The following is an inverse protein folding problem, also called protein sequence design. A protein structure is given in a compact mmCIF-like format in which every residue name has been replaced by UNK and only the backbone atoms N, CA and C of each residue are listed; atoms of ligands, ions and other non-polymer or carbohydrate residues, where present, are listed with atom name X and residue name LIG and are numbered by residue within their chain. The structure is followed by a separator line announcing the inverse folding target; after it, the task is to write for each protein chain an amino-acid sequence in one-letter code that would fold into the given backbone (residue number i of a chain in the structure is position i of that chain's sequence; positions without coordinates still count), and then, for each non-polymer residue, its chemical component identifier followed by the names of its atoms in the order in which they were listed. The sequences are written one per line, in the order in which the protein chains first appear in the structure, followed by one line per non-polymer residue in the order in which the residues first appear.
data_IF_399520987973
#
_entry.id   IF_399520987973
#
_cell.length_a   1.000
_cell.length_b   1.000
_cell.length_c   1.000
_cell.angle_alpha   90.00
_cell.angle_beta   90.00
_cell.angle_gamma   90.00
#
_symmetry.space_group_name_H-M   'P 1'
#
loop_
_entity.id
_entity.type
_entity.pdbx_description
1 polymer ?
#
# COMPACT_ATOMS: atom_id res chain seq x y z
N UNK A 1 14.38 -9.80 22.95
CA UNK A 1 14.65 -8.17 23.17
C UNK A 1 14.07 -7.75 21.77
N UNK A 2 14.75 -7.82 20.26
CA UNK A 2 14.73 -7.18 19.35
C UNK A 2 13.40 -7.90 18.99
N UNK A 3 12.61 -9.12 19.39
CA UNK A 3 11.33 -9.03 18.68
C UNK A 3 10.16 -8.17 19.64
N UNK A 4 10.58 -7.88 20.60
CA UNK A 4 9.35 -7.08 21.15
C UNK A 4 9.77 -5.42 20.43
N UNK A 5 10.46 -5.33 20.15
CA UNK A 5 10.97 -3.89 19.31
C UNK A 5 10.11 -3.62 17.46
N UNK A 6 10.72 -4.82 17.06
CA UNK A 6 9.77 -5.12 15.58
C UNK A 6 8.49 -5.14 15.93
N UNK A 7 8.01 -5.58 17.00
CA UNK A 7 6.27 -6.26 17.70
C UNK A 7 5.71 -4.60 17.80
N UNK A 8 6.78 -3.65 18.31
CA UNK A 8 5.70 -2.21 18.88
C UNK A 8 5.77 -1.19 17.79
N UNK A 9 6.82 -1.36 16.48
CA UNK A 9 7.41 -0.71 15.26
C UNK A 9 5.95 -1.14 14.18
N UNK A 10 5.14 -2.10 14.30
CA UNK A 10 4.13 -3.08 13.32
C UNK A 10 3.05 -2.39 14.05
N UNK A 11 2.95 -2.14 15.25
CA UNK A 11 1.59 -1.75 16.11
C UNK A 11 1.24 -0.15 15.64
N UNK A 12 2.45 0.46 15.20
CA UNK A 12 2.19 1.87 14.85
C UNK A 12 2.22 1.99 12.97
N UNK A 13 2.60 1.13 12.40
CA UNK A 13 2.46 1.01 11.11
C UNK A 13 0.95 -0.02 10.46
N UNK A 14 0.22 -0.67 11.21
CA UNK A 14 -1.06 -1.10 10.82
C UNK A 14 -1.94 0.17 11.43
N UNK A 15 -1.20 1.45 12.54
CA UNK A 15 -2.86 2.30 12.28
C UNK A 15 -2.58 2.94 11.42
N UNK A 16 -1.48 3.49 10.69
CA UNK A 16 -1.83 4.29 9.71
C UNK A 16 -2.61 3.85 8.63
N UNK A 17 -2.47 2.74 7.67
CA UNK A 17 -3.16 2.46 6.28
C UNK A 17 -5.23 2.26 7.26
N UNK A 18 -5.13 2.11 8.33
CA UNK A 18 -6.03 1.68 9.09
C UNK A 18 -6.81 3.31 9.12
N UNK A 19 -6.47 3.93 9.90
CA UNK A 19 -6.75 5.53 9.79
C UNK A 19 -6.82 6.08 8.70
N UNK A 20 -6.22 5.97 7.85
CA UNK A 20 -6.58 6.21 6.22
C UNK A 20 -7.61 5.42 5.75
N UNK A 21 -7.66 4.20 5.65
CA UNK A 21 -9.43 3.76 5.25
C UNK A 21 -10.45 4.44 5.84
N UNK A 22 -10.94 4.86 6.93
CA UNK A 22 -11.20 5.86 7.82
C UNK A 22 -11.93 6.85 7.21
N UNK A 23 -10.43 7.68 7.05
CA UNK A 23 -10.40 8.85 6.41
C UNK A 23 -10.92 9.33 4.96
N UNK A 24 -10.91 8.05 4.31
CA UNK A 24 -10.68 7.95 2.67
C UNK A 24 -12.68 7.90 3.12
N UNK A 25 -13.32 6.79 3.83
CA UNK A 25 -14.35 6.45 3.61
C UNK A 25 -15.63 7.98 4.35
N UNK A 26 -14.82 8.68 5.14
CA UNK A 26 -15.44 9.75 5.85
C UNK A 26 -15.19 10.94 4.61
N UNK A 27 -14.61 11.13 4.02
CA UNK A 27 -14.49 12.27 2.75
C UNK A 27 -14.96 11.50 1.58
N UNK A 28 -15.45 10.32 1.52
CA UNK A 28 -15.73 9.97 -0.15
C UNK A 28 -16.97 10.32 -0.60
N UNK A 29 -17.11 10.77 -1.70
CA UNK A 29 -17.93 11.00 -2.46
C UNK A 29 -18.70 9.87 -3.61
N UNK A 30 -17.66 9.29 -4.14
CA UNK A 30 -18.44 7.84 -4.72
C UNK A 30 -18.03 6.46 -4.75
N UNK A 31 -18.58 6.07 -4.70
CA UNK A 31 -18.96 5.03 -4.28
C UNK A 31 -17.74 3.85 -4.49
N UNK A 32 -16.49 4.00 -5.33
CA UNK A 32 -15.08 4.16 -6.10
C UNK A 32 -14.45 3.96 -4.86
N UNK A 33 -14.42 5.47 -4.14
CA UNK A 33 -13.79 5.67 -3.01
C UNK A 33 -13.91 5.26 -1.69
N UNK A 34 -15.00 4.62 -1.83
CA UNK A 34 -15.13 3.77 -0.30
C UNK A 34 -15.02 2.42 -0.64
N UNK A 35 -15.07 2.08 -1.60
CA UNK A 35 -14.20 0.49 -2.01
C UNK A 35 -12.96 0.75 -1.41
N UNK A 36 -11.91 1.99 -2.15
CA UNK A 36 -10.93 2.11 -1.86
C UNK A 36 -10.70 1.85 -0.36
N UNK A 37 -11.23 2.80 0.25
CA UNK A 37 -11.60 2.60 1.84
C UNK A 37 -11.26 1.18 2.31
N UNK A 38 -12.18 0.58 1.75
CA UNK A 38 -12.41 -1.07 2.09
C UNK A 38 -11.09 -2.41 2.06
N UNK A 39 -10.90 -2.13 0.83
CA UNK A 39 -9.45 -2.27 0.33
C UNK A 39 -7.79 -2.30 1.16
N UNK A 40 -8.09 -0.73 1.38
CA UNK A 40 -7.06 -0.30 2.33
C UNK A 40 -6.99 -0.81 4.42
N UNK A 41 -8.44 -0.68 4.41
CA UNK A 41 -8.91 -1.89 5.82
C UNK A 41 -8.37 -3.34 5.62
N UNK A 42 -8.77 -3.54 4.48
CA UNK A 42 -8.24 -5.08 4.06
C UNK A 42 -6.76 -4.94 4.34
N UNK A 43 -5.76 -4.56 3.33
CA UNK A 43 -4.77 -4.27 3.35
C UNK A 43 -4.00 -4.33 4.92
N UNK A 44 -4.32 -3.03 5.80
CA UNK A 44 -4.09 -3.16 7.35
C UNK A 44 -4.46 -4.51 7.67
N UNK A 45 -5.17 -5.16 7.96
CA UNK A 45 -5.06 -6.50 8.42
C UNK A 45 -4.08 -7.71 7.87
N UNK A 46 -3.96 -7.48 6.52
CA UNK A 46 -2.86 -8.00 5.98
C UNK A 46 -1.15 -7.45 7.02
N UNK A 47 -1.07 -6.35 6.80
CA UNK A 47 0.10 -5.77 7.57
C UNK A 47 0.48 -5.68 8.76
N UNK A 48 -0.40 -5.88 9.32
CA UNK A 48 -0.61 -6.43 10.67
C UNK A 48 -0.39 -7.94 10.80
N UNK A 49 -0.58 -8.66 10.06
CA UNK A 49 -0.60 -10.34 10.16
C UNK A 49 1.13 -10.44 9.28
N UNK A 50 1.57 -9.07 8.66
CA UNK A 50 3.43 -9.76 8.51
C UNK A 50 3.96 -9.34 9.55
N UNK A 51 3.64 -8.53 10.84
CA UNK A 51 4.04 -8.09 12.08
C UNK A 51 4.27 -9.91 12.94
N UNK A 52 3.55 -10.95 12.49
CA UNK A 52 3.18 -11.93 13.33
C UNK A 52 4.27 -12.80 12.86
N UNK A 53 4.21 -13.04 11.49
CA UNK A 53 5.00 -13.94 10.44
C UNK A 53 6.44 -14.28 10.16
N UNK A 54 7.37 -14.71 10.86
CA UNK A 54 8.77 -14.62 10.22
C UNK A 54 9.19 -14.06 8.97
N UNK A 55 9.73 -13.58 8.70
CA UNK A 55 10.55 -13.05 7.03
C UNK A 55 10.87 -14.99 6.73
N UNK A 56 11.00 -15.14 5.58
CA UNK A 56 11.30 -16.08 4.71
C UNK A 56 10.51 -17.27 4.95
N UNK A 57 9.36 -17.60 5.51
CA UNK A 57 8.56 -18.54 6.12
C UNK A 57 7.29 -18.30 4.74
N UNK A 58 6.75 -19.59 4.26
CA UNK A 58 5.72 -19.27 3.59
C UNK A 58 4.03 -18.58 4.22
N UNK A 59 3.92 -18.14 5.16
CA UNK A 59 2.55 -17.68 5.43
C UNK A 59 3.12 -16.44 5.64
N UNK A 60 4.30 -15.91 5.85
CA UNK A 60 5.34 -14.44 5.68
C UNK A 60 4.80 -13.92 4.04
N UNK A 61 5.69 -14.96 2.98
CA UNK A 61 5.26 -14.21 1.78
C UNK A 61 3.62 -14.50 1.40
N UNK A 62 2.90 -15.30 2.20
CA UNK A 62 1.40 -15.12 1.90
C UNK A 62 0.84 -13.53 2.09
N UNK A 63 0.87 -13.51 3.18
CA UNK A 63 0.73 -12.16 4.04
C UNK A 63 1.27 -10.95 3.22
N UNK A 64 2.14 -10.86 2.76
CA UNK A 64 3.53 -10.03 2.01
C UNK A 64 2.40 -9.64 1.15
N UNK A 65 2.06 -11.09 0.13
CA UNK A 65 2.03 -10.52 -1.14
C UNK A 65 0.49 -9.84 -1.17
N UNK A 66 -0.38 -10.30 -0.61
CA UNK A 66 -2.48 -9.84 -0.29
C UNK A 66 -1.93 -8.29 0.05
N UNK A 67 -1.14 -8.46 1.58
CA UNK A 67 -0.85 -6.44 1.88
C UNK A 67 -0.80 -5.26 0.56
N UNK A 68 0.39 -6.01 -0.09
CA UNK A 68 0.71 -4.51 -1.63
C UNK A 68 -0.39 -5.46 -2.82
N UNK A 69 -0.98 -6.38 -2.76
CA UNK A 69 -2.10 -6.40 -3.89
C UNK A 69 -3.40 -5.61 -3.44
N UNK A 70 -3.53 -5.60 -2.29
CA UNK A 70 -4.73 -5.19 -1.55
C UNK A 70 -4.17 -3.31 -1.76
N UNK A 71 -2.99 -3.19 -0.95
CA UNK A 71 -2.82 -1.77 -1.19
C UNK A 71 -2.73 -0.94 -2.36
N UNK A 72 -2.31 -2.23 -3.47
CA UNK A 72 -2.06 -1.40 -5.19
C UNK A 72 -3.80 -1.20 -5.66
N UNK A 73 -4.17 -2.16 -5.39
CA UNK A 73 -5.84 -2.00 -6.05
C UNK A 73 -6.59 -1.18 -5.21
N UNK A 74 -6.21 -0.97 -3.90
CA UNK A 74 -7.31 0.43 -2.89
C UNK A 74 -6.44 1.81 -3.64
N UNK A 75 -5.09 1.79 -3.97
CA UNK A 75 -4.65 2.90 -4.79
C UNK A 75 -5.47 3.03 -5.98
N UNK A 76 -5.21 2.59 -7.07
CA UNK A 76 -5.72 2.40 -8.18
C UNK A 76 -7.14 2.73 -8.25
N UNK A 77 -8.11 2.23 -7.41
CA UNK A 77 -9.63 2.38 -6.92
C UNK A 77 -9.48 4.46 -6.45
N UNK A 78 -8.64 4.30 -5.66
CA UNK A 78 -8.39 5.86 -4.87
C UNK A 78 -7.96 7.00 -6.29
N UNK A 79 -7.29 6.70 -7.07
CA UNK A 79 -6.76 7.57 -8.42
C UNK A 79 -7.90 7.54 -8.97
N UNK A 80 -8.92 6.22 -9.71
CA UNK A 80 -9.84 6.22 -9.92
C UNK A 80 -11.63 7.27 -9.80
N UNK A 81 -11.40 7.25 -7.98
CA UNK A 81 -12.49 8.25 -7.44
C UNK A 81 -11.78 9.63 -8.01
N UNK A 82 -10.63 10.18 -7.66
CA UNK A 82 -10.40 11.21 -8.17
C UNK A 82 -10.19 11.85 -9.27
N UNK A 83 -10.06 10.50 -10.03
CA UNK A 83 -10.42 11.22 -11.83
C UNK A 83 -11.84 11.45 -11.86
N UNK A 84 -12.87 11.04 -10.92
CA UNK A 84 -14.29 11.20 -11.51
C UNK A 84 -14.49 12.58 -10.60
N UNK A 85 -13.79 12.99 -9.35
CA UNK A 85 -13.94 14.53 -8.89
C UNK A 85 -13.57 15.51 -9.76
N UNK A 86 -12.80 15.10 -11.00
CA UNK A 86 -11.86 16.20 -11.92
C UNK A 86 -10.83 16.56 -11.54
N UNK A 87 -10.10 15.72 -10.30
CA UNK A 87 -8.41 15.76 -10.67
C UNK A 87 -7.88 14.91 -11.28
N UNK A 88 -7.74 15.40 -12.57
CA UNK A 88 -7.39 14.30 -13.60
C UNK A 88 -5.97 14.14 -13.73
N UNK A 89 -4.90 14.99 -12.71
CA UNK A 89 -3.65 15.09 -12.89
C UNK A 89 -3.22 13.49 -11.93
N UNK A 90 -4.00 14.12 -10.70
CA UNK A 90 -3.28 13.61 -9.37
C UNK A 90 -4.32 12.20 -9.63
N UNK A 91 -5.36 11.87 -10.17
CA UNK A 91 -5.89 10.62 -10.41
C UNK A 91 -5.11 9.86 -11.29
N UNK A 92 -4.90 10.55 -12.30
CA UNK A 92 -3.82 9.86 -13.22
C UNK A 92 -2.42 8.90 -12.24
N UNK A 93 -2.04 9.92 -11.80
CA UNK A 93 -0.71 9.73 -11.29
C UNK A 93 -0.99 7.92 -10.00
N UNK A 94 -1.71 8.63 -9.23
CA UNK A 94 -1.91 7.99 -8.22
C UNK A 94 -2.73 6.21 -8.57
N UNK A 95 -3.67 6.13 -9.97
CA UNK A 95 -3.84 5.01 -10.30
C UNK A 95 -3.15 3.84 -10.71
N UNK A 96 -1.97 4.90 -11.67
CA UNK A 96 -1.28 4.38 -12.51
C UNK A 96 0.24 3.66 -11.63
N UNK A 97 0.83 4.48 -11.01
CA UNK A 97 2.12 4.32 -10.05
C UNK A 97 1.46 3.10 -9.38
N UNK A 98 1.09 2.29 -8.67
CA UNK A 98 0.88 1.26 -8.12
C UNK A 98 1.55 -0.48 -9.17
N UNK A 99 1.00 0.37 -10.38
CA UNK A 99 1.26 -0.60 -10.93
C UNK A 99 2.70 -0.67 -12.14
N UNK A 100 3.39 0.10 -11.70
CA UNK A 100 5.06 0.42 -11.70
C UNK A 100 5.87 -0.07 -10.69
N UNK A 101 5.32 -0.54 -9.39
CA UNK A 101 6.10 -1.74 -8.77
C UNK A 101 6.63 -2.93 -9.08
N UNK A 102 5.99 -3.89 -9.57
CA UNK A 102 6.49 -5.50 -10.43
C UNK A 102 7.66 -4.80 -11.49
N UNK A 103 7.65 -3.95 -12.13
CA UNK A 103 8.47 -3.68 -13.03
C UNK A 103 9.79 -2.38 -11.92
N UNK A 104 9.46 -2.03 -11.02
CA UNK A 104 10.62 -1.34 -10.72
C UNK A 104 11.71 -3.36 -9.65
N UNK A 105 10.53 -3.59 -9.47
CA UNK A 105 10.99 -4.94 -8.81
C UNK A 105 12.11 -5.75 -9.71
N UNK A 106 11.62 -6.19 -10.65
CA UNK A 106 12.47 -6.76 -12.12
C UNK A 106 13.52 -5.83 -12.66
N UNK A 107 12.89 -4.55 -12.76
CA UNK A 107 14.72 -3.80 -12.84
C UNK A 107 15.85 -3.72 -12.03
N UNK A 108 15.32 -3.90 -10.61
CA UNK A 108 16.23 -3.66 -9.45
C UNK A 108 17.15 -5.79 -9.47
N UNK A 109 16.36 -6.67 -9.87
CA UNK A 109 16.75 -7.67 -10.08
C UNK A 109 17.77 -7.74 -11.31
N UNK A 110 17.17 -6.95 -12.64
CA UNK A 110 18.13 -6.95 -13.91
C UNK A 110 19.38 -6.13 -13.55
N UNK A 111 19.87 -4.99 -13.31
CA UNK A 111 20.97 -4.59 -12.80
C UNK A 111 21.75 -5.05 -11.57
N UNK A 112 21.11 -5.10 -10.48
CA UNK A 112 22.01 -6.20 -9.32
C UNK A 112 22.03 -7.06 -9.24
N UNK A 113 21.54 -8.07 -9.66
CA UNK A 113 20.93 -9.84 -10.11
C UNK A 113 20.61 -9.91 -8.50
N UNK A 114 20.04 -9.33 -7.47
CA UNK A 114 19.86 -10.05 -6.21
C UNK A 114 18.35 -9.54 -5.91
N UNK A 115 17.26 -10.27 -6.17
CA UNK A 115 15.61 -9.49 -6.25
C UNK A 115 15.61 -10.84 -4.68
N UNK A 116 16.04 -10.06 -4.00
CA UNK A 116 15.63 -10.82 -2.05
C UNK A 116 14.00 -9.94 -2.38
N UNK A 117 13.55 -10.84 -1.14
CA UNK A 117 11.77 -10.85 -1.34
C UNK A 117 11.76 -9.16 -0.35
N UNK A 118 13.12 -8.74 0.72
CA UNK A 118 12.81 -7.57 1.09
C UNK A 118 12.84 -6.19 0.56
N UNK A 119 14.21 -6.67 -0.42
CA UNK A 119 13.90 -5.55 -1.46
C UNK A 119 12.51 -5.19 -2.44
N UNK A 120 11.68 -5.87 -2.46
CA UNK A 120 10.63 -5.93 -3.42
C UNK A 120 9.49 -4.92 -2.58
N UNK A 121 9.48 -5.95 -1.17
CA UNK A 121 8.97 -4.78 -0.33
C UNK A 121 8.86 -3.32 -0.02
N UNK A 122 10.51 -3.54 0.15
CA UNK A 122 10.81 -1.65 0.45
C UNK A 122 10.43 -0.79 -0.82
N UNK A 123 10.28 -1.67 -2.11
CA UNK A 123 9.93 -1.00 -3.14
C UNK A 123 8.65 -0.47 -3.32
N UNK A 124 7.81 -1.81 -2.70
CA UNK A 124 6.42 -1.61 -2.97
C UNK A 124 6.30 -0.82 -2.15
N UNK A 125 6.59 -0.88 -0.69
CA UNK A 125 6.18 0.27 0.20
C UNK A 125 7.04 1.41 -0.40
N UNK A 126 7.69 2.19 -1.02
CA UNK A 126 7.99 3.74 -1.36
C UNK A 126 6.82 4.00 -2.29
N UNK A 127 6.16 2.88 -3.43
CA UNK A 127 5.55 3.50 -4.21
C UNK A 127 4.35 3.80 -3.53
N UNK A 128 3.79 3.05 -2.64
CA UNK A 128 2.49 3.35 -1.94
C UNK A 128 2.57 4.72 -1.16
N UNK A 129 3.92 4.56 -0.47
CA UNK A 129 3.87 6.40 0.35
C UNK A 129 4.39 7.07 -0.71
N UNK A 130 4.70 7.12 -2.05
CA UNK A 130 4.45 8.46 -2.92
C UNK A 130 3.32 8.35 -3.23
N UNK A 131 2.42 7.39 -3.62
CA UNK A 131 1.18 7.43 -4.02
C UNK A 131 -0.20 8.21 -3.06
N UNK A 132 0.42 7.69 -1.69
CA UNK A 132 -0.27 8.61 -0.39
C UNK A 132 -0.16 9.64 -0.67
N UNK A 133 1.08 10.43 -0.65
CA UNK A 133 1.73 11.64 -0.26
C UNK A 133 0.97 12.66 -1.55
N UNK A 134 1.04 12.18 -2.93
CA UNK A 134 0.10 12.50 -3.95
C UNK A 134 -1.39 12.65 -3.36
N UNK A 135 -1.74 11.77 -2.81
CA UNK A 135 -3.20 11.45 -3.08
C UNK A 135 -3.89 12.85 -1.97
N UNK A 136 -2.48 13.23 -0.74
CA UNK A 136 -3.05 13.79 0.17
C UNK A 136 -2.37 14.59 0.05
N UNK A 137 -1.22 15.57 -0.52
CA UNK A 137 -0.72 16.42 -1.55
C UNK A 137 -1.42 17.99 -0.91
N UNK A 138 -2.81 17.79 -1.49
CA UNK A 138 -3.80 18.96 -1.38
C UNK A 138 -5.16 18.49 -0.57
N UNK A 139 -5.56 18.59 0.44
CA UNK A 139 -6.90 18.30 1.45
C UNK A 139 -7.95 17.88 0.27
N UNK A 140 -8.60 16.66 0.45
CA UNK A 140 -10.06 16.67 -0.35
C UNK A 140 -11.00 18.26 0.02
#
# INVERSE_FOLDING_TARGET
MLSVAVQLESDIFCHIPLALSIFICKGSSHRIEAFSGGLFFTSSIFLALIGIFPGDTRPHTFVSTWFFVQAFMALTALGIGLLLKGDKARGILVSCLPGSAPFLSLLVEAIYGWLSAAVAEAAGIVVIGISLIIATSHCF
#
